data_IF_469282646324
#
_entry.id   IF_469282646324
#
_cell.length_a   1.000
_cell.length_b   1.000
_cell.length_c   1.000
_cell.angle_alpha   90.00
_cell.angle_beta   90.00
_cell.angle_gamma   90.00
#
_symmetry.space_group_name_H-M   'P 1'
#
loop_
_entity.id
_entity.type
_entity.pdbx_description
1 polymer ?
#
# COMPACT_ATOMS: atom_id res chain seq x y z
N UNK A 1 -24.47 56.99 0.52
CA UNK A 1 -24.85 55.26 0.22
C UNK A 1 -23.76 54.66 -0.31
N UNK A 2 -22.72 54.14 0.79
CA UNK A 2 -21.54 53.34 0.55
C UNK A 2 -22.10 52.13 0.19
N UNK A 3 -21.63 51.29 -0.63
CA UNK A 3 -21.51 50.16 -1.11
C UNK A 3 -21.55 48.62 -0.41
N UNK A 4 -22.54 47.97 -0.11
CA UNK A 4 -22.85 46.99 0.44
C UNK A 4 -21.48 45.70 0.72
N UNK A 5 -20.56 46.19 -0.59
CA UNK A 5 -19.92 45.07 -0.93
C UNK A 5 -18.69 46.00 0.21
N UNK A 6 -18.41 46.65 0.45
CA UNK A 6 -16.98 47.06 0.80
C UNK A 6 -17.49 46.93 2.64
N UNK A 7 -18.38 46.94 3.49
CA UNK A 7 -19.26 46.36 4.10
C UNK A 7 -18.79 44.39 4.66
N UNK A 8 -18.75 44.23 3.46
CA UNK A 8 -18.84 42.44 3.41
C UNK A 8 -17.46 42.19 3.25
N UNK A 9 -16.38 42.88 3.07
CA UNK A 9 -15.29 42.49 2.84
C UNK A 9 -14.29 42.86 4.29
N UNK A 10 -15.01 44.14 4.89
CA UNK A 10 -13.98 44.33 6.51
C UNK A 10 -14.45 43.28 7.44
N UNK A 11 -15.95 42.58 7.08
CA UNK A 11 -15.96 41.64 8.17
C UNK A 11 -15.47 40.30 7.81
N UNK A 12 -14.97 39.95 6.84
CA UNK A 12 -14.20 38.59 6.50
C UNK A 12 -12.50 39.00 7.18
N UNK A 13 -11.88 40.07 6.63
CA UNK A 13 -10.74 40.73 7.56
C UNK A 13 -10.48 40.80 8.73
N UNK A 14 -12.01 41.02 9.89
CA UNK A 14 -11.65 40.77 11.07
C UNK A 14 -11.55 39.66 12.15
N UNK A 15 -11.46 38.26 11.17
CA UNK A 15 -11.60 37.31 11.90
C UNK A 15 -10.27 36.85 11.40
N UNK A 16 -9.61 37.16 10.93
CA UNK A 16 -8.15 37.23 10.91
C UNK A 16 -7.12 37.11 11.60
N UNK A 17 -7.51 38.24 12.74
CA UNK A 17 -6.18 39.08 13.90
C UNK A 17 -6.48 39.10 15.01
N UNK A 18 -7.42 38.06 15.74
CA UNK A 18 -7.65 37.72 17.13
C UNK A 18 -7.10 36.33 17.78
N UNK A 19 -5.40 36.01 17.49
CA UNK A 19 -5.43 34.92 17.99
C UNK A 19 -4.02 34.33 18.00
N UNK A 20 -3.34 36.33 18.80
CA UNK A 20 -2.02 36.47 19.11
C UNK A 20 -1.93 36.47 20.68
N UNK A 21 -1.88 35.00 21.23
CA UNK A 21 -1.58 34.99 22.35
C UNK A 21 -1.51 34.04 22.99
N UNK A 22 0.11 33.28 23.71
CA UNK A 22 0.47 32.19 23.82
C UNK A 22 -0.42 30.94 24.49
N UNK A 23 -0.27 29.58 24.49
CA UNK A 23 0.89 29.18 25.44
C UNK A 23 1.69 28.02 24.16
N UNK A 24 3.10 28.72 25.06
CA UNK A 24 4.30 27.18 24.42
C UNK A 24 3.62 25.87 24.63
N UNK A 25 2.72 25.34 23.72
CA UNK A 25 2.47 23.89 23.74
C UNK A 25 4.27 23.24 22.73
N UNK A 26 4.47 22.52 23.74
CA UNK A 26 6.23 21.82 22.96
C UNK A 26 4.89 21.15 22.01
N UNK A 27 5.44 21.56 20.51
CA UNK A 27 5.09 20.81 19.11
C UNK A 27 6.31 19.55 19.19
N UNK A 28 5.48 18.61 19.47
CA UNK A 28 6.54 17.12 19.31
C UNK A 28 6.22 17.60 17.95
N UNK A 29 7.70 17.68 17.26
CA UNK A 29 8.42 17.68 15.91
C UNK A 29 7.72 16.41 15.62
N UNK A 30 6.71 16.61 14.84
CA UNK A 30 6.95 15.16 13.51
C UNK A 30 8.12 15.49 12.98
N UNK A 31 9.02 13.83 12.18
CA UNK A 31 10.28 13.91 11.44
C UNK A 31 9.52 14.76 10.07
N UNK A 32 9.84 16.04 9.99
CA UNK A 32 9.56 16.91 8.87
C UNK A 32 10.37 16.00 7.78
N UNK A 33 9.98 15.83 6.75
CA UNK A 33 10.26 15.02 5.71
C UNK A 33 11.24 15.64 5.46
N UNK A 34 12.60 14.55 5.06
CA UNK A 34 13.91 15.80 5.01
C UNK A 34 13.74 15.81 3.16
N UNK A 35 13.85 17.18 2.63
CA UNK A 35 13.51 17.42 1.57
C UNK A 35 14.33 16.81 0.46
N UNK A 36 13.66 16.17 -0.47
CA UNK A 36 14.49 15.58 -1.80
C UNK A 36 15.49 16.56 -1.91
N UNK A 37 16.79 15.46 -2.04
CA UNK A 37 18.16 15.96 -2.80
C UNK A 37 17.72 16.86 -3.99
N UNK A 38 18.07 17.75 -3.78
CA UNK A 38 18.01 19.25 -5.16
C UNK A 38 18.53 18.59 -6.38
N UNK A 39 17.48 18.42 -7.43
CA UNK A 39 16.77 17.99 -8.30
C UNK A 39 16.83 16.64 -8.74
N UNK A 40 16.29 16.15 -7.50
CA UNK A 40 15.95 14.40 -7.59
C UNK A 40 15.06 13.91 -8.56
N UNK A 41 13.56 14.66 -8.80
CA UNK A 41 12.54 14.85 -9.97
C UNK A 41 12.74 15.71 -11.03
N UNK A 42 13.76 16.55 -11.46
CA UNK A 42 14.37 17.40 -12.49
C UNK A 42 13.91 16.53 -13.87
N UNK A 43 14.09 15.62 -14.04
CA UNK A 43 14.00 14.54 -15.11
C UNK A 43 12.53 14.20 -15.13
N UNK A 44 11.55 14.55 -13.96
CA UNK A 44 10.06 13.56 -14.01
C UNK A 44 9.35 14.82 -13.08
N UNK A 45 9.01 16.05 -13.19
CA UNK A 45 8.62 16.85 -12.38
C UNK A 45 7.51 17.28 -12.40
N UNK A 46 6.79 16.50 -13.23
CA UNK A 46 5.15 15.98 -12.11
C UNK A 46 5.01 14.62 -11.53
N UNK A 47 6.27 13.89 -11.32
CA UNK A 47 5.88 13.07 -10.47
C UNK A 47 6.69 13.40 -9.23
N UNK A 48 7.46 14.19 -9.12
CA UNK A 48 8.14 15.42 -7.85
C UNK A 48 6.93 16.57 -7.33
N UNK A 49 5.70 17.08 -8.46
CA UNK A 49 4.84 17.45 -7.50
C UNK A 49 3.70 16.26 -7.24
N UNK A 50 3.57 15.25 -7.71
CA UNK A 50 2.70 14.20 -6.92
C UNK A 50 3.14 13.75 -5.92
N UNK A 51 4.28 13.52 -5.66
CA UNK A 51 5.02 13.33 -4.23
C UNK A 51 4.75 14.43 -3.60
N UNK A 52 4.73 16.07 -3.41
CA UNK A 52 4.88 16.90 -2.63
C UNK A 52 3.09 17.09 -2.48
N UNK A 53 2.53 17.15 -3.46
CA UNK A 53 1.12 17.19 -2.81
C UNK A 53 0.54 16.18 -2.20
N UNK A 54 0.18 15.01 -2.96
CA UNK A 54 -0.50 14.04 -2.71
C UNK A 54 0.01 13.11 -1.54
N UNK A 55 1.47 12.93 -1.65
CA UNK A 55 2.43 11.96 -0.89
C UNK A 55 2.33 12.55 0.67
N UNK A 56 3.09 13.32 0.75
CA UNK A 56 3.75 14.19 2.25
C UNK A 56 2.98 15.23 2.21
N UNK A 57 2.07 15.99 0.77
CA UNK A 57 1.14 16.82 1.62
C UNK A 57 -0.42 16.65 1.87
N UNK A 58 -0.47 15.47 1.65
CA UNK A 58 -1.89 15.12 2.02
C UNK A 58 -1.43 13.49 2.82
N UNK A 59 -1.31 12.69 2.31
CA UNK A 59 -1.54 11.41 2.93
C UNK A 59 -0.77 10.65 4.01
N UNK A 60 0.52 11.42 4.09
CA UNK A 60 1.34 11.23 5.51
C UNK A 60 0.35 12.66 6.46
N UNK A 61 -0.28 13.38 6.20
CA UNK A 61 -0.59 14.53 7.41
C UNK A 61 -1.85 14.34 7.77
N UNK A 62 -2.53 12.58 7.09
CA UNK A 62 -3.89 12.35 7.62
C UNK A 62 -4.22 11.79 9.01
N UNK A 63 -4.77 12.29 9.92
CA UNK A 63 -4.97 11.73 11.20
C UNK A 63 -5.51 10.70 11.34
N UNK A 64 -5.93 9.80 10.24
CA UNK A 64 -6.61 8.37 10.82
C UNK A 64 -5.58 7.76 11.40
N UNK A 65 -4.59 7.72 10.72
CA UNK A 65 -3.12 6.65 10.96
C UNK A 65 -2.31 7.24 11.57
N UNK A 66 -1.35 7.49 13.09
CA UNK A 66 -0.58 8.04 13.12
C UNK A 66 1.01 8.11 12.39
N UNK A 67 1.75 8.53 12.79
CA UNK A 67 3.01 8.99 11.81
C UNK A 67 3.98 7.66 12.39
N UNK A 68 4.07 7.00 13.26
CA UNK A 68 4.77 5.85 13.52
C UNK A 68 3.94 4.71 12.94
N UNK A 69 2.70 4.60 13.14
CA UNK A 69 1.37 3.53 12.08
C UNK A 69 2.18 3.47 11.03
N UNK A 70 2.01 4.72 10.31
CA UNK A 70 2.36 4.83 8.73
C UNK A 70 4.05 4.31 8.80
N UNK A 71 4.76 4.73 9.06
CA UNK A 71 6.36 4.46 9.30
C UNK A 71 6.66 3.20 9.36
N UNK A 72 5.94 2.49 10.03
CA UNK A 72 6.16 0.92 10.45
C UNK A 72 5.33 0.08 9.43
N UNK A 73 3.59 0.56 8.84
CA UNK A 73 3.15 -0.24 7.55
C UNK A 73 4.22 0.34 6.18
N UNK A 74 5.17 1.57 5.81
CA UNK A 74 6.10 2.02 5.32
C UNK A 74 7.02 1.02 5.00
N UNK A 75 7.86 1.06 6.13
CA UNK A 75 8.83 -0.09 6.15
C UNK A 75 8.63 -1.43 5.79
N UNK A 76 7.51 -1.83 6.25
CA UNK A 76 6.81 -2.97 5.62
C UNK A 76 6.75 -3.49 4.27
N UNK A 77 5.50 -2.42 3.42
CA UNK A 77 5.73 -2.59 1.87
C UNK A 77 7.06 -1.99 1.74
N UNK A 78 7.85 -1.77 2.19
CA UNK A 78 8.99 -1.53 1.04
C UNK A 78 10.15 -2.25 1.09
N UNK A 79 10.02 -2.86 2.10
CA UNK A 79 10.58 -4.54 2.71
C UNK A 79 10.14 -5.78 1.78
N UNK A 80 8.71 -5.80 1.85
CA UNK A 80 7.82 -6.69 0.56
C UNK A 80 8.22 -6.38 -0.80
N UNK A 81 8.03 -5.30 -1.66
CA UNK A 81 8.47 -4.97 -2.48
C UNK A 81 9.82 -4.86 -2.94
N UNK A 82 11.06 -5.22 -2.61
CA UNK A 82 12.39 -5.35 -2.52
C UNK A 82 12.80 -3.77 -2.95
N UNK A 83 11.85 -2.84 -2.31
CA UNK A 83 12.73 -0.87 -2.79
C UNK A 83 13.51 -0.53 -2.10
N UNK A 84 14.89 -1.01 -2.01
CA UNK A 84 15.89 -0.86 -1.20
C UNK A 84 16.45 0.20 -0.50
N UNK A 85 16.14 1.37 -1.58
CA UNK A 85 16.43 2.40 -1.71
C UNK A 85 15.12 3.28 -0.42
N UNK A 86 13.81 3.28 -1.02
CA UNK A 86 12.92 3.56 -0.13
C UNK A 86 12.72 3.17 1.44
N UNK A 87 13.40 2.35 1.42
CA UNK A 87 13.17 1.17 2.67
C UNK A 87 14.44 1.73 3.45
N UNK A 88 15.26 2.06 3.16
CA UNK A 88 16.88 2.31 3.79
C UNK A 88 16.48 4.39 4.43
N UNK A 89 15.74 4.41 3.50
CA UNK A 89 14.68 6.40 4.14
C UNK A 89 13.72 6.05 5.08
N UNK A 90 12.67 5.15 4.81
CA UNK A 90 11.38 4.91 5.67
C UNK A 90 12.16 4.21 6.53
N UNK A 91 13.17 3.16 6.81
CA UNK A 91 13.90 2.92 8.51
C UNK A 91 14.58 4.22 9.45
N UNK A 92 15.21 4.88 8.53
CA UNK A 92 15.34 6.11 9.12
C UNK A 92 14.15 7.43 9.84
N UNK A 93 12.97 7.39 8.90
CA UNK A 93 12.25 8.42 9.07
C UNK A 93 10.94 7.24 9.94
N UNK A 94 11.30 5.82 10.63
CA UNK A 94 10.11 5.22 11.72
C UNK A 94 11.52 5.29 13.04
N UNK A 95 12.39 5.61 12.78
CA UNK A 95 13.04 5.33 13.86
C UNK A 95 13.06 7.07 14.40
N UNK A 96 12.85 7.98 13.54
CA UNK A 96 12.34 9.89 13.74
C UNK A 96 10.91 9.55 14.23
N UNK A 97 10.28 8.86 13.91
CA UNK A 97 8.76 8.55 14.15
C UNK A 97 8.48 7.97 15.53
N UNK A 98 9.32 7.25 16.10
CA UNK A 98 9.43 6.71 17.06
C UNK A 98 9.20 4.95 17.45
N UNK A 99 9.69 4.68 15.92
CA UNK A 99 9.81 3.02 15.89
C UNK A 99 11.08 2.64 16.94
N UNK A 100 10.84 1.66 17.09
CA UNK A 100 12.75 1.21 18.04
C UNK A 100 12.68 0.19 16.84
N UNK A 101 14.38 -0.18 17.24
CA UNK A 101 14.97 -0.64 16.45
C UNK A 101 14.55 -2.58 16.92
N UNK A 102 14.03 -2.96 17.78
CA UNK A 102 13.59 -4.01 18.34
C UNK A 102 12.13 -4.00 17.29
N UNK A 103 11.39 -3.13 17.34
CA UNK A 103 10.31 -3.23 16.43
C UNK A 103 10.61 -3.31 14.76
N UNK A 104 11.79 -2.46 14.66
CA UNK A 104 12.48 -3.04 12.92
C UNK A 104 13.08 -4.04 12.63
N UNK A 105 13.59 -4.61 13.70
CA UNK A 105 13.61 -5.85 13.66
C UNK A 105 13.02 -7.63 13.57
N UNK A 106 11.56 -6.99 13.93
CA UNK A 106 10.48 -7.74 14.08
C UNK A 106 9.83 -7.65 12.81
N UNK A 107 9.70 -6.55 12.58
CA UNK A 107 9.12 -6.23 11.10
C UNK A 107 9.54 -7.13 9.59
N UNK A 108 10.73 -6.39 10.13
CA UNK A 108 12.06 -8.09 9.34
C UNK A 108 11.54 -8.98 9.35
N UNK A 109 11.57 -9.80 10.33
CA UNK A 109 11.49 -11.18 10.86
C UNK A 109 10.14 -11.82 10.31
N UNK A 110 8.89 -10.85 10.90
CA UNK A 110 7.47 -10.94 10.79
C UNK A 110 7.20 -10.84 8.92
N UNK A 111 7.51 -10.11 7.56
CA UNK A 111 7.21 -9.56 6.83
C UNK A 111 8.04 -10.85 6.16
N UNK A 112 9.46 -11.23 6.37
CA UNK A 112 9.82 -12.42 5.49
C UNK A 112 8.86 -13.52 5.39
N UNK A 113 8.09 -14.07 6.29
CA UNK A 113 7.09 -15.16 6.02
C UNK A 113 5.98 -14.92 5.14
N UNK A 114 5.66 -13.31 4.61
CA UNK A 114 4.57 -12.66 3.76
C UNK A 114 5.30 -12.74 2.47
N UNK A 115 6.54 -12.14 2.46
CA UNK A 115 7.04 -11.72 1.10
C UNK A 115 8.20 -12.73 0.85
N UNK A 116 8.65 -13.71 1.49
CA UNK A 116 9.82 -14.66 1.15
C UNK A 116 11.00 -14.33 2.38
N UNK A 117 12.25 -15.09 1.95
CA UNK A 117 13.25 -14.59 2.81
C UNK A 117 13.74 -14.10 2.53
N UNK A 118 14.21 -13.43 0.92
CA UNK A 118 14.92 -12.93 0.37
C UNK A 118 14.53 -11.56 0.74
N UNK A 119 13.61 -11.19 0.65
CA UNK A 119 13.46 -9.98 1.41
C UNK A 119 13.85 -9.46 2.66
N UNK A 120 13.42 -10.67 3.24
CA UNK A 120 14.33 -10.49 4.85
C UNK A 120 15.78 -10.15 5.12
N UNK A 121 15.94 -10.92 4.17
CA UNK A 121 17.74 -10.69 4.55
C UNK A 121 18.05 -9.54 3.80
N UNK A 122 17.46 -8.85 2.51
CA UNK A 122 18.16 -7.39 2.11
C UNK A 122 17.69 -6.70 2.96
N UNK A 123 16.93 -6.69 4.03
CA UNK A 123 16.06 -6.02 4.94
C UNK A 123 17.34 -5.61 6.19
N UNK A 124 17.23 -6.84 6.50
CA UNK A 124 18.22 -7.00 7.13
C UNK A 124 19.59 -6.19 7.41
N UNK A 125 20.18 -6.26 6.38
CA UNK A 125 21.72 -5.47 5.80
C UNK A 125 21.22 -4.16 5.89
N UNK A 126 19.90 -3.83 5.01
CA UNK A 126 19.47 -2.14 4.99
C UNK A 126 19.58 -1.64 6.51
N UNK A 127 18.67 -2.57 7.24
CA UNK A 127 18.85 -2.39 8.57
C UNK A 127 19.95 -1.92 9.30
N UNK A 128 21.16 -2.64 8.61
CA UNK A 128 22.40 -2.52 9.52
C UNK A 128 23.50 -1.22 9.07
N UNK A 129 22.89 -0.79 7.83
CA UNK A 129 23.76 0.16 7.04
C UNK A 129 22.91 1.55 8.44
N UNK A 130 21.70 1.37 8.32
CA UNK A 130 21.05 2.46 8.74
C UNK A 130 21.55 3.15 10.14
N UNK A 131 21.24 2.12 10.90
CA UNK A 131 22.06 1.60 12.43
C UNK A 131 23.32 2.49 13.24
N UNK A 132 24.08 1.50 11.85
CA UNK A 132 25.46 2.25 11.84
C UNK A 132 25.40 3.53 11.53
N UNK A 133 25.29 4.07 10.57
CA UNK A 133 24.85 5.74 10.09
C UNK A 133 24.38 6.31 11.50
N UNK A 134 23.26 6.15 11.97
CA UNK A 134 22.66 6.59 13.25
C UNK A 134 23.43 6.50 14.76
N UNK A 135 24.74 5.84 14.42
CA UNK A 135 25.43 5.32 15.69
C UNK A 135 24.81 4.37 16.51
N UNK A 136 23.63 3.45 16.48
CA UNK A 136 23.08 2.62 17.01
C UNK A 136 23.58 1.53 17.42
N UNK A 137 23.62 0.68 18.21
CA UNK A 137 23.84 -0.88 18.24
C UNK A 137 23.58 -1.48 17.15
N UNK A 138 24.68 -2.44 16.45
CA UNK A 138 24.48 -3.40 15.87
C UNK A 138 23.64 -4.48 16.39
N UNK A 139 23.41 -4.44 17.58
CA UNK A 139 22.95 -5.62 18.27
C UNK A 139 21.34 -4.63 18.21
N UNK A 140 19.67 -4.63 17.66
CA UNK A 140 19.08 -3.82 18.51
C UNK A 140 18.25 -4.19 20.07
N UNK A 141 18.34 -3.42 21.02
CA UNK A 141 18.00 -3.59 22.30
C UNK A 141 16.49 -3.61 22.08
N UNK A 142 16.86 -4.71 23.13
CA UNK A 142 15.24 -5.61 23.01
C UNK A 142 14.93 -6.52 21.95
N UNK A 143 15.32 -6.64 21.05
CA UNK A 143 15.39 -7.74 20.07
C UNK A 143 15.56 -9.37 21.08
N UNK A 144 14.92 -10.22 21.02
CA UNK A 144 15.59 -11.47 21.09
C UNK A 144 15.62 -12.49 20.34
N UNK A 145 16.49 -13.42 20.85
CA UNK A 145 16.75 -14.90 19.68
C UNK A 145 15.29 -15.30 19.53
N UNK A 146 15.09 -16.69 18.62
CA UNK A 146 14.25 -17.35 18.84
C UNK A 146 13.87 -17.87 19.70
N UNK A 147 12.27 -17.83 20.10
CA UNK A 147 12.22 -18.89 21.40
C UNK A 147 10.72 -20.18 20.60
N UNK A 148 11.20 -21.32 21.35
CA UNK A 148 9.77 -22.62 21.24
C UNK A 148 8.60 -21.26 20.88
N UNK A 149 7.74 -22.60 20.44
CA UNK A 149 6.33 -22.19 20.53
C UNK A 149 5.65 -22.32 21.31
N UNK A 150 4.50 -21.31 21.43
CA UNK A 150 3.62 -20.54 22.63
C UNK A 150 2.79 -22.08 22.89
N UNK A 151 1.97 -22.64 21.77
CA UNK A 151 1.35 -23.86 22.25
C UNK A 151 1.87 -24.50 20.69
N UNK A 152 2.69 -25.51 20.98
CA UNK A 152 2.83 -26.51 20.23
C UNK A 152 2.21 -27.16 19.02
N UNK A 153 0.30 -27.22 19.63
CA UNK A 153 -0.62 -27.90 19.36
C UNK A 153 -1.59 -27.21 18.53
N UNK A 154 -0.86 -25.80 18.54
CA UNK A 154 -1.70 -25.11 17.49
C UNK A 154 -2.02 -25.34 16.13
N UNK A 155 -2.86 -25.64 15.60
CA UNK A 155 -3.58 -26.10 14.31
C UNK A 155 -4.09 -24.49 13.94
N UNK A 156 -3.89 -24.36 12.38
CA UNK A 156 -4.33 -23.30 11.65
C UNK A 156 -5.65 -24.06 10.81
N UNK A 157 -6.83 -23.75 11.27
CA UNK A 157 -7.75 -24.12 10.58
C UNK A 157 -7.64 -24.81 9.07
N UNK A 158 -8.44 -25.83 8.80
CA UNK A 158 -8.28 -26.70 7.15
C UNK A 158 -6.59 -26.70 6.69
N UNK A 159 -5.57 -27.08 7.21
CA UNK A 159 -4.60 -25.90 6.67
C UNK A 159 -3.80 -27.79 6.19
N UNK A 160 -3.87 -27.71 5.20
CA UNK A 160 -3.12 -28.19 4.10
C UNK A 160 -2.35 -29.48 4.45
N UNK A 161 -3.59 -30.64 4.41
CA UNK A 161 -2.92 -32.24 4.67
C UNK A 161 -2.09 -32.65 3.23
N UNK A 162 -1.91 -32.47 2.53
CA UNK A 162 -1.38 -32.60 1.54
C UNK A 162 0.01 -32.58 1.16
N UNK A 163 0.65 -30.91 2.00
CA UNK A 163 1.85 -30.50 2.42
C UNK A 163 2.29 -30.12 3.47
N UNK A 164 2.27 -31.37 4.12
CA UNK A 164 2.54 -31.40 5.78
C UNK A 164 3.69 -30.40 6.37
N UNK A 165 4.74 -30.41 5.96
CA UNK A 165 6.13 -29.40 6.05
C UNK A 165 5.23 -28.18 6.58
N UNK A 166 4.75 -28.01 5.45
CA UNK A 166 4.67 -26.57 4.64
C UNK A 166 2.87 -25.95 6.30
N UNK A 167 2.16 -27.45 6.62
CA UNK A 167 1.43 -26.76 7.57
C UNK A 167 2.44 -27.13 8.73
N UNK A 168 3.03 -27.37 9.11
CA UNK A 168 3.73 -27.41 10.32
C UNK A 168 4.06 -26.34 10.49
N UNK A 169 5.03 -25.87 9.41
CA UNK A 169 5.84 -24.40 9.37
C UNK A 169 4.82 -23.28 9.83
N UNK A 170 3.53 -23.14 9.23
CA UNK A 170 2.61 -22.73 9.28
C UNK A 170 1.99 -22.67 11.32
N UNK A 171 1.54 -23.57 11.46
CA UNK A 171 1.12 -24.00 13.01
C UNK A 171 2.28 -23.18 13.91
N UNK A 172 3.08 -24.12 13.51
CA UNK A 172 4.43 -24.16 14.62
C UNK A 172 5.23 -22.53 15.16
N UNK A 173 6.00 -21.95 13.56
CA UNK A 173 6.80 -21.37 13.54
C UNK A 173 6.04 -20.10 13.07
N UNK A 174 4.73 -19.91 12.52
CA UNK A 174 4.65 -18.35 11.60
C UNK A 174 3.63 -18.10 13.42
N UNK A 175 2.68 -19.23 13.54
CA UNK A 175 1.45 -18.92 13.89
C UNK A 175 1.87 -18.61 15.60
N UNK A 176 2.51 -20.12 16.23
CA UNK A 176 2.58 -20.48 17.48
C UNK A 176 3.79 -19.58 18.17
N UNK A 177 4.58 -19.18 17.11
CA UNK A 177 5.77 -18.80 17.94
C UNK A 177 6.12 -16.97 17.20
N UNK A 178 6.23 -16.92 15.98
CA UNK A 178 6.29 -15.63 15.45
C UNK A 178 5.05 -14.45 15.78
N UNK A 179 3.62 -15.00 15.32
CA UNK A 179 2.45 -14.18 16.43
C UNK A 179 2.71 -13.93 17.68
N UNK A 180 3.31 -14.39 18.19
CA UNK A 180 3.05 -14.72 20.00
C UNK A 180 4.08 -14.06 20.52
N UNK A 181 4.90 -13.23 20.05
CA UNK A 181 6.44 -12.56 20.05
C UNK A 181 5.82 -11.33 20.63
N UNK A 182 6.46 -10.59 21.46
CA UNK A 182 6.01 -9.44 22.50
C UNK A 182 7.13 -7.88 21.30
N UNK A 183 7.63 -8.09 21.13
CA UNK A 183 8.59 -7.10 20.27
C UNK A 183 7.83 -6.33 19.63
N UNK A 184 6.19 -6.75 18.66
CA UNK A 184 5.27 -6.01 18.00
C UNK A 184 3.99 -6.49 19.16
N UNK A 185 3.35 -5.68 18.98
CA UNK A 185 1.75 -6.00 19.40
C UNK A 185 1.33 -6.72 18.36
N UNK A 186 -0.37 -7.80 18.85
CA UNK A 186 -1.14 -8.42 17.88
C UNK A 186 -1.50 -7.12 17.04
N UNK A 187 -1.80 -6.13 17.45
CA UNK A 187 -2.52 -4.91 16.29
C UNK A 187 -1.76 -4.65 15.62
N UNK A 188 -0.52 -4.05 15.79
CA UNK A 188 0.72 -4.05 15.24
C UNK A 188 1.30 -4.81 14.10
N UNK A 189 1.26 -5.91 14.40
CA UNK A 189 1.43 -7.17 13.30
C UNK A 189 0.30 -7.32 12.53
N UNK A 190 -0.71 -7.32 12.83
CA UNK A 190 -2.46 -7.36 12.14
C UNK A 190 -2.25 -6.48 11.00
N UNK A 191 -1.89 -4.68 11.25
CA UNK A 191 -1.61 -3.89 10.33
C UNK A 191 -0.91 -3.76 9.06
N UNK A 192 0.43 -4.12 9.55
CA UNK A 192 1.69 -4.80 9.14
C UNK A 192 1.08 -5.86 7.80
N UNK A 193 0.84 -7.00 8.64
CA UNK A 193 -0.17 -8.10 7.56
C UNK A 193 -0.85 -7.77 6.77
N UNK A 194 -1.78 -6.89 7.01
CA UNK A 194 -3.13 -6.30 6.15
C UNK A 194 -2.11 -5.09 4.90
N UNK A 195 -1.01 -4.56 5.15
CA UNK A 195 -0.29 -3.61 4.55
C UNK A 195 0.43 -4.40 3.74
N UNK A 196 1.23 -5.31 3.82
CA UNK A 196 1.84 -6.20 2.83
C UNK A 196 0.64 -7.58 2.14
N UNK A 197 -0.12 -7.89 2.60
CA UNK A 197 -0.96 -8.45 1.73
C UNK A 197 -1.68 -7.36 0.52
N UNK A 198 -2.08 -6.03 0.77
CA UNK A 198 -2.38 -5.08 0.32
C UNK A 198 -1.53 -5.17 -0.87
N UNK A 199 -0.25 -4.57 -0.41
CA UNK A 199 1.01 -4.40 -1.58
C UNK A 199 1.37 -5.53 -2.77
N UNK A 200 1.31 -7.03 -1.84
CA UNK A 200 1.37 -8.05 -2.88
C UNK A 200 -0.06 -8.43 -3.61
N UNK A 201 -0.99 -7.35 -3.45
CA UNK A 201 -2.31 -8.30 -4.22
C UNK A 201 -2.96 -9.31 -4.11
N UNK A 202 -2.74 -9.93 -2.99
CA UNK A 202 -2.77 -10.99 -1.88
C UNK A 202 -3.70 -11.34 -1.74
N UNK A 203 -5.26 -11.31 -2.18
CA UNK A 203 -6.52 -10.86 -1.71
C UNK A 203 -7.19 -11.64 -0.82
N UNK A 204 -6.37 -13.11 -0.96
CA UNK A 204 -7.00 -14.06 0.36
C UNK A 204 -6.15 -13.67 1.99
N UNK A 205 -5.01 -13.16 1.26
CA UNK A 205 -4.31 -13.15 2.83
C UNK A 205 -4.81 -11.73 3.25
N UNK A 206 -5.27 -10.66 2.38
CA UNK A 206 -6.20 -9.21 2.76
C UNK A 206 -7.54 -10.09 3.77
N UNK A 207 -8.18 -10.60 2.76
CA UNK A 207 -9.42 -11.21 3.42
C UNK A 207 -9.40 -11.86 4.80
N UNK A 208 -8.75 -12.62 4.94
CA UNK A 208 -8.27 -13.29 6.07
C UNK A 208 -7.74 -12.02 7.19
N UNK A 209 -6.73 -11.40 7.17
CA UNK A 209 -5.81 -10.75 8.50
C UNK A 209 -6.62 -9.36 8.25
N UNK A 210 -7.69 -9.41 7.26
CA UNK A 210 -8.20 -7.80 7.92
C UNK A 210 -9.36 -8.15 8.89
N UNK A 211 -9.99 -9.74 9.00
CA UNK A 211 -10.58 -9.95 9.99
C UNK A 211 -9.87 -10.45 11.08
N UNK A 212 -8.74 -10.48 11.12
CA UNK A 212 -7.87 -10.83 12.27
C UNK A 212 -7.35 -9.62 12.85
N UNK A 213 -6.90 -8.26 11.82
CA UNK A 213 -6.93 -7.07 12.35
C UNK A 213 -7.88 -6.52 13.16
N UNK A 214 -9.29 -6.60 12.80
CA UNK A 214 -10.36 -6.66 13.71
C UNK A 214 -9.97 -6.71 15.50
N UNK A 215 -10.35 -8.68 14.83
CA UNK A 215 -9.77 -8.85 16.31
C UNK A 215 -9.15 -8.31 17.17
N UNK A 216 -7.59 -7.98 16.69
CA UNK A 216 -6.68 -7.32 17.34
C UNK A 216 -7.12 -6.47 17.94
N UNK A 217 -7.86 -5.34 17.62
CA UNK A 217 -8.60 -4.17 17.79
C UNK A 217 -7.63 -3.09 16.85
N UNK A 218 -7.61 -3.43 15.65
CA UNK A 218 -7.69 -2.17 14.39
C UNK A 218 -9.01 -2.02 14.11
N UNK A 219 -8.59 -0.48 14.24
CA UNK A 219 -10.20 0.10 13.47
C UNK A 219 -10.73 -0.38 12.05
N UNK A 220 -11.91 0.37 11.62
CA UNK A 220 -11.96 0.07 10.45
C UNK A 220 -11.93 1.10 9.88
N UNK A 221 -11.44 2.30 10.30
CA UNK A 221 -10.52 3.48 9.88
C UNK A 221 -9.34 3.35 9.80
N UNK A 222 -8.32 3.01 10.49
CA UNK A 222 -6.87 3.13 10.19
C UNK A 222 -7.14 1.50 9.05
N UNK A 223 -7.77 0.82 8.49
CA UNK A 223 -7.59 -0.39 7.92
C UNK A 223 -7.80 0.36 6.99
N UNK A 224 -9.20 1.51 6.61
CA UNK A 224 -9.21 2.23 5.27
C UNK A 224 -7.85 3.17 5.03
N UNK A 225 -7.24 3.35 6.33
CA UNK A 225 -6.19 4.97 5.85
C UNK A 225 -4.70 3.89 5.32
N UNK A 226 -4.97 2.59 5.96
CA UNK A 226 -3.11 1.25 5.58
C UNK A 226 -3.62 1.53 4.32
N UNK A 227 -5.27 0.86 3.81
CA UNK A 227 -4.91 0.40 2.55
C UNK A 227 -4.75 1.64 1.27
N UNK A 228 -5.23 3.03 1.50
CA UNK A 228 -5.28 4.18 1.27
C UNK A 228 -3.89 4.67 1.07
N UNK A 229 -2.76 4.45 2.36
CA UNK A 229 -1.61 4.79 2.33
C UNK A 229 -0.64 4.09 1.46
N UNK A 230 -0.84 2.72 1.50
CA UNK A 230 -0.47 1.39 0.38
C UNK A 230 -0.76 2.05 -0.97
N UNK A 231 -1.25 2.46 -1.50
CA UNK A 231 -1.87 2.74 -2.70
C UNK A 231 -0.61 3.30 -3.07
N UNK A 232 0.01 4.25 -2.28
CA UNK A 232 0.81 5.27 -2.98
C UNK A 232 2.63 4.63 -3.02
N UNK A 233 2.68 3.70 -2.48
CA UNK A 233 4.09 2.66 -2.63
C UNK A 233 3.55 1.45 -3.22
N UNK A 234 2.42 0.90 -3.56
CA UNK A 234 2.36 -0.63 -4.31
C UNK A 234 1.22 0.03 -5.60
N UNK A 235 1.01 1.29 -5.92
CA UNK A 235 -0.62 1.52 -6.72
C UNK A 235 -1.44 1.38 -6.47
N UNK A 236 -2.19 2.22 -6.69
CA UNK A 236 -3.66 2.29 -7.30
C UNK A 236 -4.25 0.77 -7.61
N UNK A 237 -3.93 0.27 -8.47
CA UNK A 237 -4.75 -1.23 -8.74
C UNK A 237 -4.24 -1.83 -6.75
N UNK A 238 -3.61 -2.56 -6.62
CA UNK A 238 -3.65 -3.10 -5.32
C UNK A 238 -4.57 -2.31 -4.39
N UNK A 239 -4.82 -0.94 -4.11
CA UNK A 239 -5.60 -0.67 -3.16
C UNK A 239 -7.16 -0.85 -3.47
N UNK A 240 -7.50 -0.77 -4.76
CA UNK A 240 -8.76 -0.93 -5.34
C UNK A 240 -8.91 -2.32 -5.09
N UNK A 241 -8.36 -3.22 -4.89
CA UNK A 241 -8.63 -4.48 -5.02
C UNK A 241 -8.71 -4.67 -3.37
N UNK A 242 -8.03 -4.56 -2.48
CA UNK A 242 -7.46 -4.60 -0.90
C UNK A 242 -9.04 -3.49 -0.48
N UNK A 243 -9.52 -2.69 -0.70
CA UNK A 243 -10.57 -1.83 -0.39
C UNK A 243 -12.12 -2.92 -1.11
N UNK A 244 -12.15 -3.26 -2.32
CA UNK A 244 -13.24 -4.31 -2.50
C UNK A 244 -13.18 -5.61 -1.89
N UNK A 245 -11.90 -6.39 -1.19
CA UNK A 245 -12.05 -7.28 -0.44
C UNK A 245 -11.99 -6.99 1.60
N UNK A 246 -11.80 -6.12 1.32
CA UNK A 246 -12.44 -5.19 2.73
C UNK A 246 -13.87 -5.03 2.93
N UNK A 247 -14.57 -4.62 1.77
CA UNK A 247 -15.63 -4.40 2.57
C UNK A 247 -16.41 -5.20 2.19
N UNK A 248 -16.42 -6.87 1.66
CA UNK A 248 -16.66 -8.04 1.77
C UNK A 248 -16.57 -8.45 3.18
N UNK A 249 -15.35 -8.59 4.05
CA UNK A 249 -15.20 -8.40 5.27
C UNK A 249 -15.98 -7.30 6.17
N UNK A 250 -15.99 -6.30 6.03
CA UNK A 250 -16.87 -5.16 6.72
C UNK A 250 -18.35 -5.80 6.68
N UNK A 251 -18.93 -6.35 5.49
CA UNK A 251 -20.41 -6.47 4.95
C UNK A 251 -20.43 -8.01 5.81
N UNK A 252 -19.49 -9.24 5.92
CA UNK A 252 -19.68 -10.44 6.16
C UNK A 252 -19.73 -9.88 8.03
N UNK A 253 -19.03 -9.08 8.65
CA UNK A 253 -19.46 -8.88 10.01
C UNK A 253 -19.80 -7.90 10.41
N UNK A 254 -21.29 -7.28 9.48
CA UNK A 254 -22.09 -6.68 9.56
C UNK A 254 -21.63 -5.14 10.57
N UNK A 255 -20.64 -4.78 9.35
CA UNK A 255 -19.92 -3.37 10.29
C UNK A 255 -20.56 -2.07 9.30
N UNK A 256 -21.08 -0.92 9.57
CA UNK A 256 -21.43 0.29 9.17
C UNK A 256 -20.45 0.49 7.87
N UNK A 257 -21.01 0.91 6.78
CA UNK A 257 -20.62 1.18 5.28
C UNK A 257 -21.33 2.31 4.69
N UNK A 258 -20.80 3.38 4.20
CA UNK A 258 -21.23 4.59 3.56
C UNK A 258 -21.48 3.88 2.19
N UNK A 259 -22.44 4.69 1.17
CA UNK A 259 -22.38 4.19 -0.54
C UNK A 259 -21.72 4.50 -1.24
N UNK A 260 -20.33 4.40 -0.91
CA UNK A 260 -19.30 5.23 -2.01
C UNK A 260 -18.77 3.81 -2.74
N UNK A 261 -18.39 4.43 -4.20
CA UNK A 261 -17.43 3.16 -4.72
C UNK A 261 -16.65 2.28 -3.97
N UNK A 262 -16.19 2.89 -3.41
CA UNK A 262 -14.93 2.00 -2.06
C UNK A 262 -15.24 2.11 -0.59
N UNK A 263 -16.55 1.68 -0.22
CA UNK A 263 -16.90 1.79 1.07
C UNK A 263 -15.97 1.53 2.18
N UNK A 264 -14.64 0.36 2.34
CA UNK A 264 -14.38 0.34 2.98
C UNK A 264 -12.71 1.28 2.92
N UNK A 265 -12.42 1.64 2.05
CA UNK A 265 -11.51 3.14 1.84
C UNK A 265 -11.96 4.44 0.70
N UNK A 266 -13.05 5.03 1.61
CA UNK A 266 -13.90 6.08 1.00
C UNK A 266 -12.54 7.20 -0.10
N UNK A 267 -12.11 7.53 1.33
CA UNK A 267 -10.95 8.35 0.68
C UNK A 267 -10.08 7.79 -1.13
N UNK A 268 -10.14 6.87 -1.02
CA UNK A 268 -9.51 6.22 -2.43
C UNK A 268 -10.28 6.42 -3.76
N UNK A 269 -11.74 6.73 -3.33
CA UNK A 269 -12.74 7.32 -4.95
C UNK A 269 -11.72 8.83 -4.98
N UNK A 270 -11.74 10.35 -3.86
CA UNK A 270 -11.67 11.11 -4.34
C UNK A 270 -9.98 11.11 -5.14
N UNK A 271 -9.15 10.46 -4.57
CA UNK A 271 -7.76 10.22 -5.22
C UNK A 271 -7.87 9.56 -6.57
N UNK A 272 -8.78 8.73 -6.66
CA UNK A 272 -9.00 8.09 -8.33
C UNK A 272 -9.68 8.78 -9.23
N UNK A 273 -10.85 9.72 -8.84
CA UNK A 273 -11.40 11.01 -9.27
C UNK A 273 -10.47 11.97 -9.25
N UNK A 274 -9.83 12.86 -8.47
CA UNK A 274 -8.66 13.50 -8.99
C UNK A 274 -7.82 13.85 -9.12
N UNK A 275 -6.53 12.95 -8.41
CA UNK A 275 -5.66 12.49 -8.90
C UNK A 275 -5.38 11.84 -10.49
N UNK A 276 -5.58 10.41 -10.44
CA UNK A 276 -5.94 9.33 -11.45
C UNK A 276 -6.39 10.18 -12.85
N UNK A 277 -8.11 10.57 -12.41
CA UNK A 277 -8.75 10.05 -13.51
C UNK A 277 -8.77 12.16 -13.97
N UNK A 278 -8.84 13.01 -13.21
CA UNK A 278 -8.75 14.56 -12.96
C UNK A 278 -7.92 15.22 -13.56
N UNK A 279 -6.76 14.77 -13.36
CA UNK A 279 -5.28 15.61 -13.31
C UNK A 279 -4.57 14.54 -14.41
N UNK A 280 -3.92 12.92 -13.94
CA UNK A 280 -3.28 12.64 -14.61
C UNK A 280 -3.23 11.76 -15.62
N UNK A 281 -4.75 11.31 -16.22
CA UNK A 281 -5.54 10.49 -17.59
C UNK A 281 -5.90 12.07 -18.32
N UNK A 282 -6.05 13.49 -17.94
CA UNK A 282 -6.41 14.47 -18.91
C UNK A 282 -4.79 14.84 -19.13
N UNK A 283 -3.83 14.39 -18.86
CA UNK A 283 -2.68 15.20 -19.47
C UNK A 283 -2.50 14.59 -20.97
N UNK A 284 -1.99 15.76 -21.67
CA UNK A 284 -1.53 15.56 -23.18
C UNK A 284 -0.36 14.94 -23.77
N UNK A 285 0.88 14.85 -22.63
CA UNK A 285 2.37 14.41 -23.02
C UNK A 285 1.61 12.92 -23.80
N UNK A 286 0.61 11.69 -23.38
CA UNK A 286 0.35 10.87 -24.02
C UNK A 286 -0.74 10.81 -24.20
N UNK A 287 -1.07 9.87 -25.45
CA UNK A 287 -2.33 10.09 -25.84
C UNK A 287 -3.06 8.44 -25.08
N UNK A 288 -4.80 9.21 -24.85
CA UNK A 288 -5.47 7.86 -24.19
C UNK A 288 -5.13 6.58 -24.90
N UNK A 289 -5.01 6.51 -25.18
CA UNK A 289 -4.49 5.22 -26.19
C UNK A 289 -3.01 4.81 -25.78
N UNK A 290 -2.01 5.31 -25.98
CA UNK A 290 -1.05 5.45 -25.08
C UNK A 290 -0.80 4.81 -23.49
N UNK A 291 -1.36 5.55 -23.09
CA UNK A 291 -1.79 5.58 -21.38
C UNK A 291 -2.40 4.29 -21.30
N UNK A 292 -3.46 3.96 -22.11
CA UNK A 292 -3.89 2.65 -21.92
C UNK A 292 -2.81 1.16 -22.45
N UNK A 293 -2.67 1.37 -23.04
CA UNK A 293 -1.74 0.37 -23.84
C UNK A 293 -0.39 0.26 -22.53
N UNK A 294 -0.08 1.26 -21.86
CA UNK A 294 1.17 1.50 -20.78
C UNK A 294 0.46 0.51 -19.07
N UNK A 295 -0.76 1.02 -19.34
CA UNK A 295 -1.93 0.29 -18.26
C UNK A 295 -2.08 -0.80 -18.16
N UNK A 296 -2.11 -1.86 -19.29
CA UNK A 296 -2.51 -2.80 -19.55
C UNK A 296 -1.45 -3.66 -19.46
N UNK A 297 0.29 -2.95 -19.51
CA UNK A 297 1.23 -3.64 -19.92
C UNK A 297 1.57 -3.59 -18.26
N UNK A 298 1.65 -2.66 -17.23
CA UNK A 298 1.76 -3.23 -15.94
C UNK A 298 0.70 -4.05 -15.06
N UNK A 299 -0.23 -3.90 -15.26
CA UNK A 299 -1.55 -4.56 -15.02
C UNK A 299 -1.46 -5.72 -15.19
N UNK A 300 -0.87 -6.24 -16.19
CA UNK A 300 -0.89 -7.37 -17.19
C UNK A 300 0.24 -7.74 -16.40
N UNK A 301 1.20 -7.44 -16.44
CA UNK A 301 2.98 -8.05 -15.69
C UNK A 301 2.74 -8.56 -14.13
N UNK A 302 1.82 -7.47 -13.58
CA UNK A 302 2.32 -7.63 -11.80
C UNK A 302 0.78 -8.53 -11.54
N UNK A 303 -0.11 -9.65 -12.59
CA UNK A 303 -0.70 -10.63 -12.22
C UNK A 303 -2.19 -10.02 -11.87
N UNK A 304 -2.39 -8.10 -11.85
CA UNK A 304 -3.66 -7.91 -11.34
C UNK A 304 -4.68 -7.57 -12.02
N UNK A 305 -5.34 -9.19 -12.37
CA UNK A 305 -5.91 -9.55 -12.56
C UNK A 305 -7.50 -8.56 -12.98
N UNK A 306 -8.06 -8.49 -12.14
CA UNK A 306 -9.56 -7.22 -11.90
C UNK A 306 -9.35 -6.13 -12.64
N UNK A 307 -8.00 -5.38 -12.27
CA UNK A 307 -7.67 -4.03 -13.44
C UNK A 307 -7.38 -4.55 -14.65
N UNK A 308 -6.66 -5.45 -14.98
CA UNK A 308 -6.20 -6.19 -16.04
C UNK A 308 -7.56 -5.87 -17.31
N UNK A 309 -8.73 -6.05 -16.24
CA UNK A 309 -9.76 -6.02 -17.19
C UNK A 309 -10.59 -4.73 -17.25
N UNK A 310 -10.61 -4.40 -16.82
CA UNK A 310 -10.92 -3.19 -16.60
C UNK A 310 -10.08 -2.06 -18.00
N UNK A 311 -8.76 -2.77 -17.70
CA UNK A 311 -8.51 -1.78 -18.74
C UNK A 311 -8.10 -2.25 -19.95
N UNK A 312 -8.38 -3.01 -20.14
CA UNK A 312 -8.68 -4.00 -21.56
C UNK A 312 -9.77 -3.52 -22.42
N UNK A 313 -11.07 -3.46 -21.15
CA UNK A 313 -11.87 -2.36 -21.84
C UNK A 313 -11.53 -1.48 -22.73
N UNK A 314 -11.06 -0.32 -21.24
CA UNK A 314 -10.44 0.78 -21.58
C UNK A 314 -9.83 1.10 -22.55
N UNK A 315 -8.82 0.38 -23.15
CA UNK A 315 -7.76 0.25 -23.94
C UNK A 315 -8.64 -0.13 -25.54
N UNK A 316 -9.61 -0.65 -25.79
CA UNK A 316 -10.17 -1.15 -26.89
C UNK A 316 -11.23 0.54 -26.82
N UNK A 317 -11.67 1.32 -25.94
CA UNK A 317 -12.71 2.29 -26.19
C UNK A 317 -12.10 3.33 -26.86
N UNK A 318 -10.29 3.38 -26.09
CA UNK A 318 -9.25 4.27 -26.19
C UNK A 318 -8.86 4.17 -27.90
N UNK A 319 -9.69 2.95 -28.70
CA UNK A 319 -8.99 2.93 -30.12
C UNK A 319 -7.30 1.32 -30.03
N UNK A 320 -7.25 0.86 -28.91
CA UNK A 320 -6.65 0.14 -29.33
C UNK A 320 -7.24 -1.51 -30.41
N UNK A 321 -6.68 -2.05 -31.00
CA UNK A 321 -6.77 -3.05 -31.84
C UNK A 321 -7.03 -4.77 -31.01
N UNK A 322 -7.86 -5.31 -31.60
CA UNK A 322 -7.70 -6.59 -31.12
C UNK A 322 -6.12 -7.05 -31.12
N UNK A 323 -5.84 -7.20 -32.09
CA UNK A 323 -4.40 -7.17 -32.54
C UNK A 323 -3.25 -7.02 -31.65
N UNK A 324 -2.97 -5.69 -31.70
CA UNK A 324 -2.20 -4.95 -30.63
C UNK A 324 -2.00 -5.37 -29.20
N UNK A 325 -3.30 -5.74 -28.93
CA UNK A 325 -3.64 -6.38 -27.52
C UNK A 325 -2.63 -7.68 -26.98
N UNK A 326 -3.38 -8.81 -28.17
CA UNK A 326 -2.71 -9.50 -28.33
C UNK A 326 -1.25 -9.84 -28.65
N UNK A 327 -0.82 -8.57 -29.45
CA UNK A 327 0.84 -8.55 -29.47
C UNK A 327 1.64 -8.07 -28.26
N UNK A 328 0.91 -7.36 -27.53
CA UNK A 328 1.38 -6.44 -26.00
C UNK A 328 1.36 -8.00 -24.96
N UNK A 329 0.12 -8.64 -25.67
CA UNK A 329 0.52 -9.53 -24.31
C UNK A 329 1.62 -10.57 -24.48
N UNK A 330 1.71 -11.50 -25.56
CA UNK A 330 2.84 -11.68 -26.15
C UNK A 330 4.34 -11.48 -25.85
N UNK A 331 4.21 -10.13 -26.02
CA UNK A 331 5.21 -8.86 -25.86
C UNK A 331 5.45 -9.08 -23.76
N UNK A 332 4.72 -8.60 -23.34
CA UNK A 332 4.93 -8.39 -22.05
C UNK A 332 5.27 -10.06 -20.95
N UNK A 333 4.51 -11.28 -21.32
CA UNK A 333 4.73 -12.41 -21.55
C UNK A 333 6.36 -12.68 -21.18
N UNK A 334 7.07 -11.85 -22.06
CA UNK A 334 8.34 -12.77 -22.29
C UNK A 334 9.15 -11.73 -21.09
N UNK A 335 9.24 -11.08 -20.85
CA UNK A 335 9.77 -10.05 -19.31
C UNK A 335 8.94 -10.19 -18.28
N UNK A 336 7.47 -11.00 -17.95
CA UNK A 336 6.74 -11.12 -17.07
C UNK A 336 6.66 -12.42 -16.67
N UNK A 337 6.74 -13.50 -17.26
CA UNK A 337 6.69 -14.85 -17.09
C UNK A 337 5.53 -15.65 -17.96
N UNK A 338 5.69 -16.53 -18.28
CA UNK A 338 4.06 -17.24 -18.63
C UNK A 338 3.13 -17.44 -18.30
N UNK A 339 3.01 -17.05 -16.85
CA UNK A 339 2.00 -17.58 -15.83
C UNK A 339 1.18 -16.08 -15.88
N UNK A 340 1.74 -15.16 -15.99
CA UNK A 340 0.99 -13.45 -16.11
C UNK A 340 0.59 -13.79 -17.82
N UNK A 341 1.14 -14.17 -18.89
CA UNK A 341 0.44 -14.37 -20.08
C UNK A 341 -0.76 -14.79 -20.06
N UNK A 342 -0.27 -16.13 -19.56
CA UNK A 342 -1.41 -16.91 -19.59
C UNK A 342 -2.56 -16.64 -18.93
N UNK A 343 -2.52 -16.10 -17.58
CA UNK A 343 -4.09 -15.38 -17.00
C UNK A 343 -4.60 -14.06 -18.15
N UNK A 344 -3.32 -13.29 -18.78
CA UNK A 344 -3.75 -12.18 -19.46
C UNK A 344 -4.51 -12.73 -20.67
N UNK A 345 -4.47 -13.82 -21.41
CA UNK A 345 -4.83 -14.38 -22.73
C UNK A 345 -6.34 -14.59 -22.18
N UNK A 346 -6.65 -15.64 -21.31
CA UNK A 346 -7.53 -15.78 -20.31
C UNK A 346 -9.11 -14.54 -20.05
N UNK A 347 -8.05 -13.40 -19.81
CA UNK A 347 -8.94 -12.59 -18.95
C UNK A 347 -9.38 -12.05 -20.56
N UNK A 348 -8.21 -11.71 -21.39
CA UNK A 348 -8.79 -11.02 -22.44
C UNK A 348 -9.89 -11.34 -23.59
N UNK A 349 -9.65 -13.00 -23.53
CA UNK A 349 -10.52 -13.73 -24.39
C UNK A 349 -12.25 -13.53 -23.38
N UNK A 350 -12.65 -13.32 -21.97
CA UNK A 350 -12.99 -13.23 -21.60
C UNK A 350 -13.77 -11.66 -22.05
N UNK A 351 -12.97 -11.01 -21.92
CA UNK A 351 -13.95 -9.41 -22.58
C UNK A 351 -14.52 -9.22 -23.71
N UNK A 352 -13.37 -9.99 -25.10
CA UNK A 352 -13.67 -10.44 -26.08
C UNK A 352 -14.90 -10.70 -26.61
N UNK A 353 -15.23 -11.90 -25.66
CA UNK A 353 -16.27 -12.81 -26.20
C UNK A 353 -17.66 -11.40 -25.15
N UNK A 354 -17.46 -11.22 -23.74
CA UNK A 354 -18.98 -10.48 -23.54
C UNK A 354 -18.59 -8.76 -24.39
N UNK A 355 -18.13 -8.69 -25.25
CA UNK A 355 -18.35 -7.54 -26.25
C UNK A 355 -18.90 -7.90 -27.64
N UNK A 356 -18.82 -9.25 -28.08
CA UNK A 356 -18.97 -9.98 -28.88
C UNK A 356 -18.31 -8.98 -30.30
N UNK A 357 -16.72 -9.40 -29.37
CA UNK A 357 -15.78 -9.13 -30.25
C UNK A 357 -14.80 -10.18 -31.23
N UNK A 358 -14.48 -10.70 -32.74
CA UNK A 358 -13.24 -11.48 -33.01
C UNK A 358 -12.35 -11.81 -31.78
N UNK A 359 -12.19 -13.09 -31.93
CA UNK A 359 -10.14 -13.38 -31.24
C UNK A 359 -9.50 -12.60 -32.18
N UNK A 360 -8.62 -12.48 -31.80
CA UNK A 360 -6.99 -12.01 -32.77
C UNK A 360 -6.53 -13.45 -33.51
N UNK A 361 -6.27 -13.14 -34.94
CA UNK A 361 -5.32 -14.24 -35.65
C UNK A 361 -4.44 -14.96 -35.19
#
# INVERSE_FOLDING_TARGET
MLNLEFILNLKVHLRLLAALAAPLLCATAFAQQPPPPPGAYDAAPYLGQIRNTYVYGDIWERSGLSSRDRSMITVAVNQALYATNELRLHMGRALDNGVTQAEISEIIGHVLWYSGFPTGVNAARVAAEVFEERGLPTQPPGASSRQPPVDPELEFPSAYPQTPYLRDLLNQVLYAETWERNELSPRDRSMITVAVGTALYASSEVRYHVGRALDNGVTQEEISEIITHVTFYSGFPTGVNAARVTAEVFEARGLPMGDERFPAAPYLDVLIDGLVYGETWTREQLSVRDRSLATIAVTLGNYQTDQLRVHLRRGLDNGLTTQEIAELIAQVTLYSGFPSGVNASRVFVGVLQERGMPLPD
#
